data_IF_849453840613
#
_entry.id   IF_849453840613
#
_cell.length_a   1.000
_cell.length_b   1.000
_cell.length_c   1.000
_cell.angle_alpha   90.00
_cell.angle_beta   90.00
_cell.angle_gamma   90.00
#
_symmetry.space_group_name_H-M   'P 1'
#
loop_
_entity.id
_entity.type
_entity.pdbx_description
1 polymer ?
#
# COMPACT_ATOMS: atom_id res chain seq x y z
N UNK A 1 -16.90 -7.20 -4.22
CA UNK A 1 -17.59 -6.44 -3.33
C UNK A 1 -16.41 -6.49 -1.84
N UNK A 2 -15.43 -5.22 -2.22
CA UNK A 2 -15.00 -5.07 -0.91
C UNK A 2 -15.18 -3.52 -0.11
N UNK A 3 -14.69 -3.83 1.35
CA UNK A 3 -14.61 -2.24 1.47
C UNK A 3 -13.98 -1.29 0.88
N UNK A 4 -14.67 0.04 0.89
CA UNK A 4 -13.70 1.04 0.00
C UNK A 4 -12.40 2.00 0.99
N UNK A 5 -11.62 1.62 0.34
CA UNK A 5 -10.36 2.14 0.90
C UNK A 5 -10.71 3.69 1.25
N UNK A 6 -10.72 4.57 2.36
CA UNK A 6 -10.41 5.83 2.27
C UNK A 6 -9.28 6.72 2.89
N UNK A 7 -8.73 7.10 3.47
CA UNK A 7 -7.33 7.96 3.90
C UNK A 7 -7.17 7.23 5.36
N UNK A 8 -6.21 7.02 5.64
CA UNK A 8 -5.88 6.27 7.49
C UNK A 8 -6.28 5.27 7.17
N UNK A 9 -6.55 4.47 6.19
CA UNK A 9 -6.57 2.54 5.69
C UNK A 9 -5.39 1.96 6.06
N UNK A 10 -5.43 0.99 6.99
CA UNK A 10 -3.53 0.20 7.38
C UNK A 10 -3.34 -0.45 6.09
N UNK A 11 -2.73 -0.04 5.33
CA UNK A 11 -1.16 -1.18 4.28
C UNK A 11 -0.21 -2.06 5.65
N UNK A 12 -0.13 -3.20 4.84
CA UNK A 12 1.08 -3.71 5.21
C UNK A 12 1.64 -4.64 4.16
N UNK A 13 2.72 -4.52 4.08
CA UNK A 13 3.66 -4.76 3.29
C UNK A 13 4.38 -6.35 3.36
N UNK A 14 4.36 -7.33 2.63
CA UNK A 14 4.66 -9.03 3.36
C UNK A 14 6.49 -8.91 3.76
N UNK A 15 6.73 -7.93 3.62
CA UNK A 15 8.35 -8.20 3.82
C UNK A 15 8.74 -6.76 5.22
N UNK A 16 7.64 -5.87 5.42
CA UNK A 16 7.43 -4.96 6.12
C UNK A 16 7.79 -5.84 7.55
N UNK A 17 7.90 -4.56 8.34
CA UNK A 17 7.76 -5.01 9.84
C UNK A 17 6.13 -4.35 10.63
N UNK A 18 5.83 -3.76 10.15
CA UNK A 18 5.10 -2.65 10.85
C UNK A 18 3.96 -1.95 9.87
N UNK A 19 2.56 -2.34 10.24
CA UNK A 19 1.06 -1.69 9.49
C UNK A 19 1.47 -0.65 9.23
N UNK A 20 1.22 0.65 8.09
CA UNK A 20 1.29 1.86 8.29
C UNK A 20 0.20 2.30 7.31
N UNK A 21 -0.73 3.41 7.86
CA UNK A 21 -1.33 4.54 6.93
C UNK A 21 -0.94 4.77 5.69
N UNK A 22 -2.42 4.59 4.64
CA UNK A 22 -2.54 4.77 3.56
C UNK A 22 -2.65 6.21 3.46
N UNK A 23 -2.10 7.15 2.66
CA UNK A 23 -2.30 8.60 2.37
C UNK A 23 -3.26 8.75 0.65
N UNK A 24 -4.76 8.97 0.87
CA UNK A 24 -5.17 9.22 -0.34
C UNK A 24 -5.22 10.86 -0.70
N UNK A 25 -4.84 10.85 -1.77
CA UNK A 25 -4.12 11.94 -2.26
C UNK A 25 -4.79 12.72 -3.68
N UNK A 26 -5.39 11.77 -4.45
CA UNK A 26 -5.76 11.93 -5.67
C UNK A 26 -6.77 12.55 -5.82
N UNK A 27 -7.94 11.94 -4.93
CA UNK A 27 -9.27 12.20 -5.08
C UNK A 27 -9.85 13.05 -3.67
N UNK A 28 -9.37 14.45 -3.08
CA UNK A 28 -10.18 14.59 -2.31
C UNK A 28 -11.33 15.10 -1.69
N UNK A 29 -12.26 15.35 -3.12
CA UNK A 29 -13.09 15.74 -3.30
C UNK A 29 -14.62 14.91 -3.19
N UNK A 30 -14.09 13.24 -3.14
CA UNK A 30 -14.99 12.32 -2.45
C UNK A 30 -14.24 11.18 -1.68
N UNK A 31 -15.67 11.61 -0.34
CA UNK A 31 -15.41 11.36 0.51
C UNK A 31 -16.10 9.89 1.55
N UNK A 32 -15.02 9.14 1.99
CA UNK A 32 -15.92 7.47 2.86
C UNK A 32 -16.02 8.21 3.92
N UNK A 33 -17.17 8.15 4.96
CA UNK A 33 -16.65 8.31 6.49
C UNK A 33 -16.05 9.87 6.62
N UNK A 34 -16.36 10.77 5.93
CA UNK A 34 -15.69 12.09 5.88
C UNK A 34 -14.02 12.03 5.97
N UNK A 35 -13.86 11.09 5.29
CA UNK A 35 -12.35 11.05 4.88
C UNK A 35 -12.15 10.44 3.38
N UNK A 36 -10.91 11.50 2.87
CA UNK A 36 -10.96 11.13 1.34
C UNK A 36 -10.87 9.53 0.70
N UNK A 37 -11.68 9.41 -0.01
CA UNK A 37 -11.24 7.76 -0.58
C UNK A 37 -10.22 7.91 -1.04
N UNK A 38 -9.79 6.70 -1.34
CA UNK A 38 -8.72 6.20 -2.03
C UNK A 38 -8.82 5.80 -3.70
N UNK A 39 -8.30 5.53 -4.48
CA UNK A 39 -7.91 5.40 -5.91
C UNK A 39 -7.26 4.52 -6.28
N UNK A 40 -6.92 3.36 -7.01
CA UNK A 40 -5.90 2.92 -7.36
C UNK A 40 -4.87 3.54 -7.67
N UNK A 41 -4.14 4.88 -7.99
CA UNK A 41 -3.29 5.68 -8.13
C UNK A 41 -2.47 6.50 -6.51
N UNK A 42 -3.17 5.96 -5.38
CA UNK A 42 -2.75 6.60 -3.92
C UNK A 42 -1.87 5.17 -3.80
N UNK A 43 -0.85 5.63 -3.89
CA UNK A 43 0.41 4.30 -3.96
C UNK A 43 1.10 4.92 -2.39
N UNK A 44 1.51 3.76 -1.78
CA UNK A 44 1.91 3.55 -0.91
C UNK A 44 3.54 4.35 -0.65
N UNK A 45 3.69 5.61 -0.06
CA UNK A 45 4.88 6.51 -0.02
C UNK A 45 5.74 6.32 1.35
N UNK A 46 5.01 5.74 2.75
CA UNK A 46 5.43 5.84 3.99
C UNK A 46 6.31 4.40 4.31
N UNK A 47 7.05 4.35 4.75
CA UNK A 47 7.89 3.12 5.30
C UNK A 47 7.34 2.15 6.15
N UNK A 48 7.41 0.78 5.89
CA UNK A 48 6.47 0.18 6.64
C UNK A 48 7.47 -0.98 7.54
N UNK A 49 8.41 0.42 8.58
CA UNK A 49 9.73 0.15 9.25
C UNK A 49 10.61 -0.31 8.91
N UNK A 50 11.20 -2.03 8.83
CA UNK A 50 11.94 -2.17 8.05
C UNK A 50 11.65 -3.30 6.93
N UNK A 51 12.47 -3.53 6.18
CA UNK A 51 12.65 -4.40 4.52
C UNK A 51 13.63 -5.70 4.93
N UNK A 52 13.20 -6.60 4.70
CA UNK A 52 13.81 -7.96 5.09
C UNK A 52 13.91 -8.77 3.90
N UNK A 53 13.91 -8.04 2.67
CA UNK A 53 13.81 -8.25 0.88
C UNK A 53 14.85 -7.92 0.36
N UNK A 54 16.18 -9.17 -0.10
CA UNK A 54 17.27 -8.91 -0.62
C UNK A 54 17.51 -8.61 -2.07
N UNK A 55 16.07 -7.92 -2.46
CA UNK A 55 15.54 -6.99 -3.89
C UNK A 55 16.44 -5.77 -3.55
N UNK A 56 15.53 -5.40 -1.86
CA UNK A 56 16.05 -3.92 -1.62
C UNK A 56 17.63 -3.92 -1.48
N UNK A 57 18.40 -3.22 -2.48
CA UNK A 57 19.83 -2.78 -2.39
C UNK A 57 20.54 -2.74 -1.07
N UNK A 58 19.79 -1.63 -0.25
CA UNK A 58 19.96 -1.62 0.90
C UNK A 58 20.31 -2.74 2.01
N UNK A 59 18.95 -3.63 1.90
CA UNK A 59 19.23 -4.95 2.05
C UNK A 59 20.50 -5.91 2.10
N UNK A 60 20.74 -5.46 0.75
CA UNK A 60 21.97 -6.43 0.32
C UNK A 60 22.97 -6.12 0.32
N UNK A 61 23.29 -4.92 0.51
CA UNK A 61 24.60 -4.19 0.73
C UNK A 61 24.69 -4.45 2.22
N UNK A 62 23.63 -4.95 3.06
CA UNK A 62 23.98 -4.76 4.58
C UNK A 62 24.39 -6.27 5.21
N UNK A 63 23.13 -6.67 4.25
CA UNK A 63 23.60 -8.10 4.32
C UNK A 63 25.19 -8.65 3.73
N UNK A 64 25.77 -8.27 2.84
CA UNK A 64 26.88 -8.54 2.29
C UNK A 64 28.00 -7.88 3.52
N UNK A 65 27.71 -6.87 4.04
CA UNK A 65 28.51 -6.31 5.41
C UNK A 65 29.01 -6.98 6.78
N UNK A 66 27.38 -8.04 6.41
CA UNK A 66 27.07 -8.63 7.48
C UNK A 66 28.03 -10.18 7.11
N UNK A 67 28.31 -10.12 6.38
CA UNK A 67 29.00 -11.14 6.12
C UNK A 67 28.36 -12.37 6.00
N UNK A 68 26.64 -12.61 5.25
CA UNK A 68 25.78 -12.74 4.35
C UNK A 68 24.30 -13.57 5.77
N UNK A 69 24.48 -12.59 7.04
CA UNK A 69 23.70 -12.40 8.14
C UNK A 69 22.37 -11.49 7.49
N UNK A 70 21.43 -11.90 7.28
CA UNK A 70 20.67 -10.95 7.13
C UNK A 70 20.36 -9.60 7.72
N UNK A 71 20.50 -8.41 7.37
CA UNK A 71 20.48 -7.24 7.74
C UNK A 71 19.17 -6.40 7.62
N UNK A 72 18.30 -6.61 7.99
CA UNK A 72 17.08 -5.59 7.86
C UNK A 72 17.43 -4.13 7.95
N UNK A 73 17.08 -3.53 6.75
CA UNK A 73 17.25 -1.85 6.59
C UNK A 73 15.93 -1.12 6.31
N UNK A 74 15.96 0.06 7.19
CA UNK A 74 14.77 1.35 6.37
C UNK A 74 14.19 0.87 5.17
N UNK A 75 13.35 1.01 4.85
CA UNK A 75 12.27 0.73 3.26
C UNK A 75 11.36 1.82 2.48
N UNK A 76 11.95 2.29 1.99
CA UNK A 76 10.90 3.09 1.05
C UNK A 76 10.26 2.26 -0.02
N UNK A 77 8.85 2.37 0.21
CA UNK A 77 8.50 1.22 -0.67
C UNK A 77 8.66 2.27 -1.84
N UNK A 78 8.99 1.31 -3.40
CA UNK A 78 9.48 1.41 -4.55
C UNK A 78 8.16 0.70 -5.30
N UNK A 79 6.72 1.62 -5.24
CA UNK A 79 5.69 0.98 -6.17
C UNK A 79 5.54 1.63 -7.40
N UNK A 80 6.00 0.84 -8.89
CA UNK A 80 6.08 1.92 -9.92
C UNK A 80 4.39 1.29 -10.79
N UNK A 81 3.84 0.22 -10.28
CA UNK A 81 2.66 0.19 -11.09
C UNK A 81 1.38 0.55 -9.78
N UNK A 82 0.15 1.05 -10.58
CA UNK A 82 -1.23 0.95 -9.48
C UNK A 82 -1.44 -0.24 -8.96
N UNK A 83 -2.29 0.09 -7.76
CA UNK A 83 -3.28 -1.07 -7.10
C UNK A 83 -3.83 -2.15 -8.28
N UNK A 84 -4.17 -3.20 -7.76
CA UNK A 84 -5.07 -3.91 -8.70
C UNK A 84 -5.36 -4.92 -8.06
N UNK A 85 -6.60 -4.94 -8.17
CA UNK A 85 -7.50 -5.09 -9.23
C UNK A 85 -8.02 -3.54 -9.41
N UNK A 86 -8.25 -3.05 -8.23
CA UNK A 86 -9.39 -1.86 -7.80
C UNK A 86 -10.89 -2.32 -8.01
N UNK A 87 -11.59 -1.31 -8.50
CA UNK A 87 -13.14 -1.37 -8.46
C UNK A 87 -13.20 -1.56 -9.68
N UNK A 88 -13.90 -2.68 -10.29
CA UNK A 88 -14.67 -2.45 -12.02
C UNK A 88 -15.66 -1.42 -12.23
N UNK A 89 -16.19 -0.84 -11.59
CA UNK A 89 -17.31 0.34 -11.78
C UNK A 89 -17.42 1.39 -11.31
N UNK A 90 -16.37 1.45 -9.70
CA UNK A 90 -16.54 2.76 -9.32
C UNK A 90 -15.42 3.76 -9.51
N UNK A 91 -15.75 5.04 -10.35
CA UNK A 91 -14.72 5.94 -10.61
C UNK A 91 -14.85 6.91 -9.88
N UNK A 92 -13.71 6.86 -8.86
CA UNK A 92 -13.58 8.04 -8.33
C UNK A 92 -12.23 9.24 -9.00
N UNK A 93 -12.70 10.19 -9.10
CA UNK A 93 -12.40 11.29 -9.80
C UNK A 93 -11.50 11.04 -11.29
N UNK A 94 -12.46 10.05 -11.99
CA UNK A 94 -12.21 9.22 -13.07
C UNK A 94 -11.52 8.33 -12.65
N UNK A 95 -10.70 7.67 -12.20
CA UNK A 95 -9.93 6.19 -11.81
C UNK A 95 -10.47 5.59 -10.68
N UNK A 96 -10.40 4.40 -11.19
CA UNK A 96 -11.00 3.00 -10.22
C UNK A 96 -10.63 3.41 -8.98
N UNK A 97 -11.84 3.16 -7.62
CA UNK A 97 -11.90 3.43 -6.66
C UNK A 97 -10.81 2.02 -6.24
N UNK A 98 -10.39 2.33 -4.97
CA UNK A 98 -9.69 1.41 -4.44
C UNK A 98 -10.72 0.68 -2.53
N UNK A 99 -10.58 -0.96 -3.70
CA UNK A 99 -11.06 -1.64 -1.95
C UNK A 99 -10.32 -2.66 -1.82
N UNK A 100 -10.48 -2.85 -0.41
CA UNK A 100 -9.75 -3.83 0.80
C UNK A 100 -9.04 -4.87 0.24
N UNK A 101 -9.59 -5.15 -1.07
CA UNK A 101 -9.03 -6.72 -1.75
C UNK A 101 -7.91 -6.36 -2.76
N UNK A 102 -7.79 -5.36 -3.31
CA UNK A 102 -6.77 -4.82 -3.83
C UNK A 102 -5.46 -4.70 -3.40
N UNK A 103 -4.44 -4.99 -4.11
CA UNK A 103 -2.79 -5.08 -3.67
C UNK A 103 -2.18 -4.18 -4.89
N UNK A 104 -0.85 -4.03 -4.30
CA UNK A 104 0.37 -3.28 -4.89
C UNK A 104 1.55 -4.45 -4.71
N UNK A 105 2.24 -4.63 -5.75
CA UNK A 105 3.00 -4.75 -6.43
C UNK A 105 4.87 -3.90 -5.97
N UNK A 106 5.59 -4.02 -4.83
CA UNK A 106 6.79 -3.59 -4.71
C UNK A 106 8.06 -3.42 -5.58
N UNK A 107 8.71 -2.90 -5.94
CA UNK A 107 9.58 -3.65 -6.98
C UNK A 107 10.68 -4.25 -6.34
N UNK A 108 11.16 -4.27 -4.73
CA UNK A 108 11.24 -5.17 -3.97
C UNK A 108 10.79 -6.38 -3.85
N UNK A 109 10.15 -7.17 -4.43
CA UNK A 109 9.69 -8.11 -4.66
C UNK A 109 8.20 -8.44 -3.32
N UNK A 110 8.24 -7.07 -2.75
CA UNK A 110 6.86 -7.11 -1.35
C UNK A 110 5.54 -6.98 -1.96
N UNK A 111 4.61 -8.05 -1.63
CA UNK A 111 2.95 -7.51 -1.75
C UNK A 111 2.21 -6.89 -0.62
N UNK A 112 2.00 -6.09 -1.18
CA UNK A 112 1.23 -4.70 -0.20
C UNK A 112 0.08 -4.91 -0.43
N UNK A 113 -0.43 -4.66 0.81
CA UNK A 113 -2.17 -5.38 1.00
C UNK A 113 -2.83 -4.21 2.26
N UNK A 114 -4.04 -3.90 1.68
CA UNK A 114 -4.82 -3.63 2.74
C UNK A 114 -5.04 -4.28 3.71
N UNK A 115 -5.00 -3.69 5.55
CA UNK A 115 -5.27 -4.77 6.10
C UNK A 115 -6.39 -4.72 7.06
N UNK A 116 -6.97 -2.76 7.11
CA UNK A 116 -8.05 -2.57 7.99
C UNK A 116 -8.23 -1.01 6.52
N UNK A 117 -9.62 -0.92 6.71
CA UNK A 117 -10.50 0.68 6.11
C UNK A 117 -10.90 0.73 7.13
N UNK A 118 -11.23 2.14 7.48
CA UNK A 118 -12.30 2.28 8.26
C UNK A 118 -13.63 2.85 7.94
N UNK A 119 -13.39 2.45 6.36
CA UNK A 119 -14.41 2.70 5.60
C UNK A 119 -15.90 1.40 5.88
N UNK A 120 -15.65 0.65 6.76
CA UNK A 120 -16.63 -0.87 7.01
C UNK A 120 -17.48 -0.81 6.37
N UNK A 121 -18.75 0.25 6.42
CA UNK A 121 -19.96 0.61 6.04
C UNK A 121 -20.15 0.49 4.67
N UNK A 122 -19.22 1.10 3.49
CA UNK A 122 -18.86 1.38 2.52
C UNK A 122 -18.55 0.59 1.41
N UNK A 123 -19.11 -0.20 0.90
CA UNK A 123 -18.50 -1.49 -0.43
C UNK A 123 -18.54 -0.77 -1.54
N UNK A 124 -17.56 -1.28 -2.66
CA UNK A 124 -17.52 -1.10 -3.80
C UNK A 124 -16.82 -2.48 -4.17
N UNK A 125 -17.65 -2.79 -5.19
CA UNK A 125 -16.84 -4.01 -6.06
C UNK A 125 -15.60 -4.01 -6.32
#
# INVERSE_FOLDING_TARGET
>A
MGMLVVNTALTMCSFGAAPVPLMATNALTVLGLNQPAATIMDLPKVPYGVCISMANPAVASATSAAMGVLTPMPCTPLVPAPWVPGSPTVLIGGMPALNDSSKAMCSYGGVISITMTPAVTVQVP
#
